data_IF_000005935754
#
_entry.id   IF_000005935754
#
_cell.length_a   1.000
_cell.length_b   1.000
_cell.length_c   1.000
_cell.angle_alpha   90.00
_cell.angle_beta   90.00
_cell.angle_gamma   90.00
#
_symmetry.space_group_name_H-M   'P 1'
#
loop_
_entity.id
_entity.type
_entity.pdbx_description
1 polymer ?
#
# COMPACT_ATOMS: atom_id res chain seq x y z
N UNK A 1 -6.69 -24.81 48.45
CA UNK A 1 -5.84 -23.74 48.48
C UNK A 1 -6.60 -22.99 49.76
N UNK A 2 -5.51 -22.34 50.13
CA UNK A 2 -5.88 -21.80 52.02
C UNK A 2 -7.07 -20.78 52.47
N UNK A 3 -7.63 -21.32 53.03
CA UNK A 3 -8.84 -20.30 53.79
C UNK A 3 -8.13 -19.04 54.48
N UNK A 4 -7.68 -18.23 54.03
CA UNK A 4 -7.24 -17.37 55.06
C UNK A 4 -8.39 -16.86 55.88
N UNK A 5 -8.31 -17.33 56.99
CA UNK A 5 -8.91 -16.81 58.03
C UNK A 5 -8.41 -15.34 58.49
N UNK A 6 -9.42 -14.51 58.26
CA UNK A 6 -9.24 -13.24 58.83
C UNK A 6 -9.51 -13.26 60.15
N UNK A 7 -8.76 -12.93 61.10
CA UNK A 7 -8.78 -12.60 62.39
C UNK A 7 -10.57 -11.59 62.70
N UNK A 8 -11.38 -11.40 63.18
CA UNK A 8 -12.70 -10.51 63.36
C UNK A 8 -11.77 -9.74 64.05
N UNK A 9 -11.66 -8.46 63.52
CA UNK A 9 -11.74 -6.83 64.08
C UNK A 9 -12.87 -5.93 63.71
N UNK A 10 -13.14 -5.42 65.07
CA UNK A 10 -14.28 -4.62 65.05
C UNK A 10 -13.72 -3.49 63.47
N UNK A 11 -13.01 -3.05 63.82
CA UNK A 11 -12.54 -1.79 62.34
C UNK A 11 -12.84 -2.74 61.16
N UNK A 12 -12.76 -4.20 61.03
CA UNK A 12 -13.03 -4.22 59.58
C UNK A 12 -14.71 -4.67 59.63
N UNK A 13 -15.50 -4.21 60.50
CA UNK A 13 -17.14 -4.84 59.60
C UNK A 13 -17.82 -3.90 58.56
N UNK A 14 -16.78 -2.64 57.89
CA UNK A 14 -17.33 -1.71 57.56
C UNK A 14 -16.43 -2.22 56.06
N UNK A 15 -16.98 -2.71 55.04
CA UNK A 15 -16.23 -2.66 53.77
C UNK A 15 -15.32 -1.53 53.18
N UNK A 16 -14.20 -1.47 53.27
CA UNK A 16 -13.24 -0.38 52.86
C UNK A 16 -13.60 0.02 51.49
N UNK A 17 -14.48 1.38 51.25
CA UNK A 17 -14.90 1.55 50.14
C UNK A 17 -13.54 2.19 48.71
N UNK A 18 -13.54 0.83 47.97
CA UNK A 18 -12.47 0.91 46.86
C UNK A 18 -13.26 1.87 45.99
N UNK A 19 -11.88 2.77 46.26
CA UNK A 19 -12.32 3.54 44.93
C UNK A 19 -11.90 2.77 43.52
N UNK A 20 -12.83 2.57 43.00
CA UNK A 20 -12.58 2.28 40.71
C UNK A 20 -11.75 3.20 40.36
N UNK A 21 -10.58 3.30 39.99
CA UNK A 21 -10.23 4.06 39.53
C UNK A 21 -11.33 4.08 38.01
N UNK A 22 -11.24 5.41 37.28
CA UNK A 22 -11.46 6.02 36.53
C UNK A 22 -11.24 5.98 35.66
N UNK A 23 -11.35 4.88 34.52
CA UNK A 23 -11.02 4.47 33.27
C UNK A 23 -10.70 5.92 32.24
N UNK A 24 -9.25 5.79 31.83
CA UNK A 24 -8.88 6.98 30.85
C UNK A 24 -9.92 7.01 30.01
N UNK A 25 -9.75 8.33 29.27
CA UNK A 25 -10.67 8.81 28.30
C UNK A 25 -10.28 7.96 26.57
N UNK A 26 -10.94 7.52 25.94
CA UNK A 26 -10.56 6.64 24.79
C UNK A 26 -9.57 7.28 23.72
N UNK A 27 -8.47 7.24 23.19
CA UNK A 27 -7.61 7.95 22.57
C UNK A 27 -8.66 8.39 21.30
N UNK A 28 -7.98 9.58 20.69
CA UNK A 28 -9.11 9.96 19.39
C UNK A 28 -7.52 10.36 18.49
N UNK A 29 -7.63 9.26 17.23
CA UNK A 29 -6.13 10.09 16.50
C UNK A 29 -6.48 11.69 15.83
N UNK A 30 -5.47 12.14 15.84
CA UNK A 30 -4.48 13.60 15.34
C UNK A 30 -5.44 13.65 13.76
N UNK A 31 -5.79 12.96 13.15
CA UNK A 31 -6.14 13.12 11.47
C UNK A 31 -7.64 13.03 11.73
N UNK A 32 -8.88 12.56 12.64
CA UNK A 32 -10.18 12.45 13.04
C UNK A 32 -10.61 13.96 12.09
N UNK A 33 -10.35 15.26 12.22
CA UNK A 33 -10.79 16.45 12.03
C UNK A 33 -10.35 16.47 10.41
N UNK A 34 -9.32 16.01 10.11
CA UNK A 34 -9.09 15.78 8.37
C UNK A 34 -9.79 14.74 7.66
N UNK A 35 -10.03 13.43 8.07
CA UNK A 35 -10.83 12.66 7.66
C UNK A 35 -12.47 12.87 7.39
N UNK A 36 -13.02 13.82 8.84
CA UNK A 36 -14.16 14.43 8.84
C UNK A 36 -14.49 15.14 7.35
N UNK A 37 -13.89 15.90 7.19
CA UNK A 37 -13.42 17.01 6.27
C UNK A 37 -13.61 16.56 4.62
N UNK A 38 -12.74 15.79 4.47
CA UNK A 38 -12.76 14.71 3.48
C UNK A 38 -14.08 14.02 3.50
N UNK A 39 -14.56 13.62 4.06
CA UNK A 39 -15.98 13.01 4.10
C UNK A 39 -16.83 13.91 3.91
N UNK A 40 -17.30 15.25 4.45
CA UNK A 40 -18.08 16.11 4.16
C UNK A 40 -18.02 16.67 2.65
N UNK A 41 -16.74 16.89 2.23
CA UNK A 41 -16.65 17.68 0.91
C UNK A 41 -16.83 16.21 -0.48
N UNK A 42 -16.96 15.19 -0.12
CA UNK A 42 -17.74 14.22 -0.88
C UNK A 42 -19.34 13.93 -1.04
N UNK A 43 -20.00 14.66 -0.24
CA UNK A 43 -21.16 14.46 0.34
C UNK A 43 -21.62 16.35 -0.08
N UNK A 44 -22.69 15.94 -1.56
CA UNK A 44 -23.45 16.77 -1.39
C UNK A 44 -25.03 16.33 -1.53
N UNK A 45 -26.06 17.61 -0.85
CA UNK A 45 -27.64 17.63 -0.84
C UNK A 45 -28.10 17.16 -2.23
N UNK A 46 -28.79 15.71 -1.84
CA UNK A 46 -29.97 15.28 -2.53
C UNK A 46 -28.98 14.95 -3.80
N UNK A 47 -27.76 14.29 -4.03
CA UNK A 47 -26.62 13.37 -5.19
C UNK A 47 -27.39 12.43 -5.77
N UNK A 48 -27.99 11.71 -5.08
CA UNK A 48 -28.90 10.04 -5.34
C UNK A 48 -30.56 9.96 -5.80
N UNK A 49 -31.29 10.86 -5.42
CA UNK A 49 -32.49 11.29 -5.68
C UNK A 49 -32.62 12.50 -4.92
N UNK A 50 -33.32 13.40 -6.15
CA UNK A 50 -33.54 14.61 -5.84
C UNK A 50 -34.57 14.86 -4.96
N UNK A 51 -34.77 16.35 -4.62
CA UNK A 51 -36.00 16.03 -3.57
C UNK A 51 -37.49 15.96 -3.84
N UNK A 52 -37.92 15.50 -2.50
CA UNK A 52 -39.20 14.85 -2.43
C UNK A 52 -40.33 15.62 -3.51
N UNK A 53 -40.02 17.06 -2.78
CA UNK A 53 -41.45 17.85 -3.47
C UNK A 53 -40.18 19.09 -4.45
N UNK A 54 -40.36 19.33 -5.78
CA UNK A 54 -39.10 20.65 -5.66
C UNK A 54 -39.77 21.57 -5.62
N UNK A 55 -39.21 22.86 -5.22
CA UNK A 55 -39.57 24.06 -5.05
C UNK A 55 -39.81 24.57 -6.62
N UNK A 56 -40.87 25.05 -6.95
CA UNK A 56 -41.27 25.45 -8.55
C UNK A 56 -40.77 27.27 -8.03
N UNK A 57 -39.82 28.07 -8.63
CA UNK A 57 -39.27 29.15 -8.90
C UNK A 57 -40.46 30.23 -8.63
N UNK A 58 -40.25 31.23 -8.01
CA UNK A 58 -41.67 31.94 -7.71
C UNK A 58 -41.15 33.24 -9.21
N UNK A 59 -42.39 33.23 -9.87
CA UNK A 59 -42.28 34.49 -11.41
C UNK A 59 -41.79 35.68 -10.59
N UNK A 60 -41.22 36.16 -9.48
CA UNK A 60 -40.13 37.36 -8.82
C UNK A 60 -38.94 36.87 -9.24
N UNK A 61 -38.67 35.79 -9.13
CA UNK A 61 -37.10 34.96 -9.24
C UNK A 61 -36.43 34.78 -10.88
N UNK A 62 -36.72 35.61 -11.66
CA UNK A 62 -36.15 35.59 -12.97
C UNK A 62 -34.74 35.72 -13.20
N UNK A 63 -34.30 35.19 -14.27
CA UNK A 63 -32.58 35.12 -14.39
C UNK A 63 -32.58 36.98 -14.60
N UNK A 64 -31.68 37.58 -13.98
CA UNK A 64 -31.60 39.02 -14.27
C UNK A 64 -29.69 38.76 -15.18
N UNK A 65 -29.26 39.91 -16.00
CA UNK A 65 -28.46 40.02 -16.54
C UNK A 65 -26.78 39.84 -15.57
N UNK A 66 -26.35 38.91 -16.06
CA UNK A 66 -24.83 38.76 -15.24
C UNK A 66 -24.77 37.96 -13.90
N UNK A 67 -26.27 37.53 -13.32
CA UNK A 67 -26.32 36.94 -12.29
C UNK A 67 -25.70 35.69 -11.62
N UNK A 68 -25.38 34.78 -12.80
CA UNK A 68 -24.51 33.59 -13.16
C UNK A 68 -22.91 33.97 -12.97
N UNK A 69 -22.53 34.77 -13.54
CA UNK A 69 -21.07 35.34 -13.71
C UNK A 69 -20.75 35.20 -12.57
N UNK A 70 -19.51 34.18 -12.29
CA UNK A 70 -18.31 33.93 -11.00
C UNK A 70 -17.94 35.93 -10.89
N UNK A 71 -17.76 36.28 -9.54
CA UNK A 71 -17.23 37.32 -9.38
C UNK A 71 -15.82 37.20 -9.02
N UNK A 72 -14.88 37.57 -10.00
CA UNK A 72 -13.25 37.20 -9.14
C UNK A 72 -13.16 38.49 -8.60
N UNK A 73 -12.23 37.85 -7.09
CA UNK A 73 -12.00 38.84 -6.52
C UNK A 73 -11.18 39.71 -6.76
N UNK A 74 -11.19 41.26 -6.32
CA UNK A 74 -10.22 41.78 -7.12
C UNK A 74 -8.53 41.94 -6.96
N UNK A 75 -7.91 41.30 -7.65
CA UNK A 75 -6.41 40.96 -7.52
C UNK A 75 -5.69 41.75 -6.16
N UNK A 76 -5.44 40.80 -5.31
CA UNK A 76 -4.50 41.63 -4.09
C UNK A 76 -2.64 40.85 -4.66
N UNK A 77 -2.03 41.64 -4.48
CA UNK A 77 -0.37 41.25 -4.53
C UNK A 77 -0.45 39.73 -3.45
N UNK A 78 0.09 39.13 -4.51
CA UNK A 78 0.18 38.17 -3.50
C UNK A 78 1.74 38.13 -2.76
N UNK A 79 2.06 38.26 -1.35
CA UNK A 79 2.38 37.89 0.12
C UNK A 79 3.40 37.25 -0.46
N UNK A 80 3.25 35.84 -1.28
CA UNK A 80 4.36 35.19 -1.27
C UNK A 80 5.04 34.85 -2.79
N UNK A 81 4.91 35.79 -3.34
CA UNK A 81 6.00 35.85 -4.55
C UNK A 81 7.81 35.64 -4.34
N UNK A 82 7.88 33.77 -4.45
CA UNK A 82 9.15 33.22 -4.26
C UNK A 82 9.93 34.70 -4.85
N UNK A 83 10.65 34.94 -3.54
CA UNK A 83 11.52 35.86 -4.31
C UNK A 83 12.75 35.48 -4.88
N UNK A 84 13.10 35.16 -5.75
CA UNK A 84 13.81 35.18 -6.80
C UNK A 84 15.45 35.67 -6.23
N UNK A 85 16.08 35.00 -5.93
CA UNK A 85 17.53 35.39 -5.68
C UNK A 85 18.03 35.26 -6.90
N UNK A 86 17.97 36.41 -7.18
CA UNK A 86 19.16 37.23 -8.44
C UNK A 86 19.77 37.81 -7.83
N UNK A 87 21.53 37.14 -8.48
CA UNK A 87 22.74 37.94 -7.80
C UNK A 87 22.14 39.00 -8.57
N UNK A 88 22.33 40.27 -7.85
CA UNK A 88 22.37 41.99 -9.02
C UNK A 88 23.34 41.99 -9.32
N UNK A 89 23.45 41.76 -11.01
CA UNK A 89 24.52 42.08 -11.35
C UNK A 89 25.57 43.63 -10.99
N UNK A 90 26.63 43.48 -11.02
CA UNK A 90 27.40 44.66 -10.84
C UNK A 90 27.36 45.44 -11.85
N UNK A 91 26.90 47.15 -10.67
CA UNK A 91 26.59 47.96 -11.68
C UNK A 91 27.39 48.84 -12.21
N UNK A 92 27.19 49.69 -13.46
CA UNK A 92 28.51 50.06 -13.86
C UNK A 92 29.67 51.28 -13.06
N UNK A 93 28.77 51.83 -11.99
CA UNK A 93 29.65 52.38 -11.14
C UNK A 93 30.28 51.31 -10.25
N UNK A 94 30.19 50.26 -10.20
CA UNK A 94 31.36 49.10 -9.46
C UNK A 94 32.58 49.00 -10.74
N UNK A 95 33.78 49.60 -9.99
CA UNK A 95 34.93 49.41 -10.34
C UNK A 95 35.49 48.24 -9.85
N UNK A 96 35.82 47.14 -10.78
CA UNK A 96 36.64 45.98 -9.81
C UNK A 96 38.19 46.72 -9.27
N UNK A 97 38.56 46.03 -7.96
CA UNK A 97 39.82 46.67 -7.08
C UNK A 97 41.03 46.58 -8.17
N UNK A 98 41.21 47.51 -9.11
CA UNK A 98 42.37 47.98 -9.91
C UNK A 98 43.74 47.95 -9.11
N UNK A 99 44.29 47.00 -9.50
CA UNK A 99 45.84 47.14 -8.69
C UNK A 99 45.79 46.50 -7.17
N UNK A 100 45.85 45.45 -6.97
CA UNK A 100 45.83 44.44 -5.77
C UNK A 100 47.15 44.08 -5.88
N UNK A 101 48.41 45.34 -5.34
CA UNK A 101 49.50 45.34 -5.12
C UNK A 101 50.03 44.30 -4.42
N UNK A 102 50.20 43.00 -4.50
CA UNK A 102 50.98 42.18 -3.89
C UNK A 102 52.11 42.78 -3.18
N UNK A 103 51.95 42.47 -2.15
CA UNK A 103 53.28 43.25 -1.16
C UNK A 103 54.30 42.25 -0.71
N UNK A 104 54.05 40.56 -1.16
CA UNK A 104 54.74 39.52 -1.06
C UNK A 104 56.30 39.81 -2.03
N UNK A 105 57.48 40.00 -1.16
CA UNK A 105 58.59 39.54 -2.15
C UNK A 105 58.81 38.35 -2.25
N UNK A 106 58.51 38.05 -3.74
CA UNK A 106 58.45 37.07 -4.82
C UNK A 106 59.57 36.88 -5.04
N UNK A 107 60.78 37.04 -4.92
CA UNK A 107 62.26 36.71 -4.90
C UNK A 107 62.55 36.18 -3.45
N UNK A 108 62.04 36.70 -2.13
CA UNK A 108 62.65 35.45 -1.05
C UNK A 108 61.74 34.45 -0.98
N UNK A 109 60.33 35.00 -1.63
CA UNK A 109 59.52 33.61 -1.40
C UNK A 109 60.12 32.24 -2.44
N UNK A 110 60.18 32.88 -3.47
CA UNK A 110 60.66 31.82 -4.48
C UNK A 110 61.87 31.13 -4.39
N UNK A 111 62.96 32.04 -3.52
CA UNK A 111 64.25 31.22 -2.87
C UNK A 111 63.61 30.54 -2.11
N UNK A 112 62.98 30.77 -0.82
CA UNK A 112 62.82 29.81 -0.28
C UNK A 112 62.15 28.47 0.08
N UNK A 113 60.54 28.71 -1.51
CA UNK A 113 60.19 27.33 -1.79
C UNK A 113 60.89 26.52 -2.56
N UNK A 114 62.16 27.15 -2.95
CA UNK A 114 63.34 26.11 -3.76
C UNK A 114 64.09 25.35 -2.57
N UNK A 115 64.18 26.27 -1.54
CA UNK A 115 65.45 25.54 -0.32
C UNK A 115 64.73 24.59 -0.30
N UNK A 116 63.17 24.50 0.70
CA UNK A 116 62.52 24.28 1.27
C UNK A 116 61.63 22.72 0.17
N UNK A 117 61.86 23.17 -1.22
CA UNK A 117 61.04 21.78 -2.33
C UNK A 117 61.90 20.90 -1.78
N UNK A 118 61.03 19.63 -1.38
CA UNK A 118 61.33 18.21 -2.01
C UNK A 118 61.94 18.23 -3.57
N UNK A 119 63.10 17.70 -3.86
CA UNK A 119 63.44 17.12 -5.09
C UNK A 119 62.48 16.72 -5.87
N UNK A 120 62.26 16.78 -6.99
CA UNK A 120 61.08 15.82 -7.79
C UNK A 120 62.30 14.39 -7.99
N UNK A 121 61.07 13.21 -7.44
CA UNK A 121 61.36 12.13 -7.34
C UNK A 121 61.62 11.46 -8.99
N UNK A 122 63.11 11.35 -9.54
CA UNK A 122 63.50 11.13 -10.78
C UNK A 122 62.23 9.76 -11.35
N UNK A 123 61.75 10.07 -12.70
CA UNK A 123 60.67 9.48 -13.24
C UNK A 123 62.21 7.65 -13.59
N UNK A 124 61.86 6.64 -12.94
CA UNK A 124 62.19 5.41 -12.88
C UNK A 124 62.86 5.04 -14.96
N UNK A 125 63.63 5.05 -15.27
CA UNK A 125 63.63 5.16 -16.53
C UNK A 125 64.59 4.35 -16.72
N UNK A 126 65.16 3.37 -18.09
CA UNK A 126 66.60 2.74 -18.28
C UNK A 126 66.64 3.76 -19.54
N UNK A 127 68.18 3.15 -19.80
CA UNK A 127 68.72 3.57 -21.12
C UNK A 127 69.55 2.50 -21.50
N UNK A 128 68.97 1.69 -22.50
CA UNK A 128 69.66 0.55 -22.82
C UNK A 128 70.87 0.76 -24.08
N UNK A 129 70.92 1.97 -24.84
CA UNK A 129 71.49 2.43 -25.97
C UNK A 129 72.60 3.74 -25.43
N UNK A 130 73.98 3.35 -25.65
CA UNK A 130 75.07 4.62 -25.97
C UNK A 130 73.82 5.55 -26.88
N UNK A 131 73.32 5.73 -27.30
CA UNK A 131 73.05 6.71 -28.03
C UNK A 131 71.44 7.56 -27.08
N UNK A 132 71.06 7.25 -26.10
CA UNK A 132 70.21 7.46 -25.01
C UNK A 132 68.69 7.47 -25.35
N UNK A 133 68.42 6.08 -25.71
CA UNK A 133 66.82 5.66 -25.93
C UNK A 133 66.68 5.52 -24.96
N UNK A 134 65.18 5.96 -24.23
CA UNK A 134 65.11 5.85 -22.64
C UNK A 134 63.71 5.05 -22.58
N UNK A 135 63.67 4.19 -22.04
CA UNK A 135 62.35 3.62 -22.01
C UNK A 135 62.02 3.86 -20.54
N UNK A 136 60.54 4.59 -20.50
CA UNK A 136 59.82 4.60 -18.55
C UNK A 136 59.96 2.83 -18.71
N UNK A 137 60.68 2.98 -17.05
CA UNK A 137 60.40 1.50 -16.58
C UNK A 137 58.65 1.45 -15.92
N UNK A 138 57.84 0.49 -16.75
CA UNK A 138 56.25 0.28 -16.15
C UNK A 138 56.97 0.21 -14.71
N UNK A 139 55.99 0.35 -13.96
CA UNK A 139 56.27 0.37 -12.22
C UNK A 139 56.57 -0.89 -12.25
N UNK A 140 57.70 -1.14 -11.70
CA UNK A 140 58.39 -2.55 -11.02
C UNK A 140 57.75 -3.28 -9.77
N UNK A 141 55.98 -3.51 -9.84
CA UNK A 141 55.81 -3.94 -8.94
C UNK A 141 54.98 -3.22 -7.76
N UNK A 142 55.69 -1.89 -7.53
CA UNK A 142 55.27 -0.33 -6.68
C UNK A 142 53.79 -0.47 -6.85
N UNK A 143 53.35 0.03 -8.15
CA UNK A 143 52.02 0.21 -7.96
C UNK A 143 51.13 -0.88 -8.65
N UNK A 144 49.97 -1.05 -8.06
CA UNK A 144 49.15 -2.56 -7.91
C UNK A 144 48.66 -2.50 -9.73
N UNK A 145 48.62 -3.33 -10.61
CA UNK A 145 47.94 -3.59 -11.77
C UNK A 145 47.06 -3.79 -11.75
N UNK A 146 45.65 -3.34 -11.69
CA UNK A 146 44.52 -4.08 -11.09
C UNK A 146 44.11 -4.89 -11.91
N UNK A 147 44.56 -4.80 -13.76
CA UNK A 147 44.42 -5.60 -14.71
C UNK A 147 44.75 -7.27 -14.49
N UNK A 148 45.84 -7.75 -13.66
CA UNK A 148 46.13 -8.62 -13.43
C UNK A 148 45.90 -9.02 -12.04
N UNK A 149 44.82 -8.67 -11.92
CA UNK A 149 44.04 -9.89 -10.49
C UNK A 149 43.18 -10.58 -11.16
N UNK A 150 43.13 -11.54 -10.11
CA UNK A 150 42.97 -13.30 -10.45
C UNK A 150 41.37 -13.72 -10.77
N UNK A 151 40.59 -12.48 -9.99
CA UNK A 151 38.96 -12.68 -10.48
C UNK A 151 38.46 -11.03 -11.48
N UNK A 152 39.69 -10.74 -12.32
CA UNK A 152 39.23 -9.97 -13.06
C UNK A 152 37.86 -10.61 -14.18
N UNK A 153 36.85 -9.67 -14.46
CA UNK A 153 35.53 -10.26 -14.99
C UNK A 153 34.98 -11.72 -14.90
N UNK A 154 35.53 -11.81 -13.36
CA UNK A 154 34.78 -12.93 -12.34
C UNK A 154 33.79 -12.02 -11.25
N UNK A 155 32.54 -12.57 -11.59
CA UNK A 155 31.63 -11.99 -10.98
C UNK A 155 31.75 -12.45 -9.68
N UNK A 156 31.70 -11.31 -8.18
CA UNK A 156 31.90 -11.73 -6.71
C UNK A 156 30.93 -13.08 -6.53
N UNK A 157 31.11 -13.90 -5.18
CA UNK A 157 30.96 -14.60 -4.70
C UNK A 157 29.65 -13.98 -4.00
N UNK A 158 29.40 -12.90 -3.36
CA UNK A 158 28.30 -11.83 -2.54
C UNK A 158 27.48 -11.80 -3.25
N UNK A 159 27.93 -11.59 -4.67
CA UNK A 159 26.33 -11.17 -5.16
C UNK A 159 25.72 -11.86 -6.08
N UNK A 160 26.52 -13.32 -5.75
CA UNK A 160 25.80 -14.84 -6.73
C UNK A 160 24.38 -15.01 -5.00
N UNK A 161 25.56 -15.19 -4.03
CA UNK A 161 24.11 -15.07 -2.97
C UNK A 161 23.45 -14.07 -2.73
N UNK A 162 23.51 -12.50 -3.19
CA UNK A 162 22.51 -11.89 -2.76
C UNK A 162 21.32 -11.49 -3.85
N UNK A 163 21.49 -12.87 -5.20
CA UNK A 163 20.58 -12.87 -6.28
C UNK A 163 19.83 -13.94 -6.18
N UNK A 164 20.56 -14.79 -5.55
CA UNK A 164 19.67 -16.46 -5.04
C UNK A 164 19.07 -16.22 -3.56
N UNK A 165 19.46 -15.40 -2.51
CA UNK A 165 19.05 -14.72 -1.64
C UNK A 165 17.12 -14.21 -1.89
N UNK A 166 17.28 -12.99 -2.97
CA UNK A 166 16.27 -12.29 -3.32
C UNK A 166 15.17 -13.08 -4.09
N UNK A 167 15.86 -14.27 -5.41
CA UNK A 167 15.30 -15.31 -5.87
C UNK A 167 14.45 -15.82 -5.04
N UNK A 168 14.96 -16.37 -3.50
CA UNK A 168 13.94 -17.45 -2.87
C UNK A 168 12.88 -16.14 -2.07
N UNK A 169 13.49 -15.27 -1.67
CA UNK A 169 12.74 -14.18 -0.99
C UNK A 169 11.18 -13.76 -1.86
N UNK A 170 11.51 -13.88 -3.17
CA UNK A 170 10.70 -13.73 -4.40
C UNK A 170 9.65 -14.70 -4.15
N UNK A 171 10.57 -15.85 -4.70
CA UNK A 171 9.08 -17.35 -4.65
C UNK A 171 8.62 -17.63 -3.10
N UNK A 172 9.18 -17.11 -1.77
CA UNK A 172 8.30 -17.18 -0.79
C UNK A 172 7.31 -16.18 -0.60
N UNK A 173 7.46 -15.14 -0.98
CA UNK A 173 6.36 -14.09 -1.24
C UNK A 173 4.98 -14.48 -2.04
N UNK A 174 5.77 -15.15 -3.24
CA UNK A 174 4.66 -15.33 -4.44
C UNK A 174 3.76 -17.22 -3.50
N UNK A 175 4.80 -17.43 -3.00
CA UNK A 175 3.96 -18.89 -2.45
C UNK A 175 2.92 -18.05 -1.29
N UNK A 176 3.47 -17.79 -0.19
CA UNK A 176 2.13 -17.05 0.79
C UNK A 176 1.12 -15.87 -0.31
N UNK A 177 1.42 -15.43 -1.10
CA UNK A 177 0.35 -14.91 -2.08
C UNK A 177 -0.64 -15.77 -2.55
N UNK A 178 0.20 -17.27 -3.00
CA UNK A 178 -1.15 -17.87 -3.83
C UNK A 178 -1.24 -18.46 -2.32
N UNK A 179 -1.36 -18.78 -1.40
CA UNK A 179 -1.98 -19.44 0.00
C UNK A 179 -3.06 -18.37 0.26
N UNK A 180 -2.66 -17.45 0.21
CA UNK A 180 -3.67 -16.27 1.29
C UNK A 180 -5.04 -16.34 -0.16
N UNK A 181 -4.57 -16.21 -1.51
CA UNK A 181 -5.54 -16.33 -2.52
C UNK A 181 -6.24 -17.74 -2.10
N UNK A 182 -6.13 -19.06 -1.99
CA UNK A 182 -6.88 -19.84 -1.97
C UNK A 182 -7.53 -19.66 -0.78
N UNK A 183 -6.79 -19.64 0.03
CA UNK A 183 -7.78 -19.54 1.62
C UNK A 183 -8.93 -18.61 1.40
N UNK A 184 -8.49 -17.13 0.61
CA UNK A 184 -9.49 -16.23 0.47
C UNK A 184 -10.58 -16.61 -1.09
N UNK A 185 -10.41 -18.11 -1.51
CA UNK A 185 -10.91 -18.10 -2.70
C UNK A 185 -12.18 -19.17 -1.95
N UNK A 186 -13.19 -18.79 -3.08
CA UNK A 186 -13.99 -20.16 -2.41
C UNK A 186 -14.21 -21.36 -3.07
N UNK A 187 -14.16 -22.20 -2.10
CA UNK A 187 -13.92 -23.96 -2.42
C UNK A 187 -15.29 -24.16 -3.58
N UNK A 188 -14.31 -24.25 -5.31
CA UNK A 188 -15.03 -24.68 -6.19
C UNK A 188 -15.16 -26.02 -6.03
N UNK A 189 -16.74 -26.43 -6.46
CA UNK A 189 -17.15 -27.88 -6.63
C UNK A 189 -16.66 -28.40 -7.47
N UNK A 190 -16.03 -30.04 -7.14
CA UNK A 190 -15.63 -30.85 -8.03
C UNK A 190 -17.20 -31.47 -8.76
N UNK A 191 -16.62 -31.72 -9.86
CA UNK A 191 -17.87 -32.55 -11.21
C UNK A 191 -18.41 -33.88 -10.08
N UNK A 192 -17.24 -34.44 -9.66
CA UNK A 192 -17.97 -35.68 -8.88
C UNK A 192 -18.62 -35.45 -7.72
N UNK A 193 -18.33 -34.31 -6.72
CA UNK A 193 -19.24 -33.44 -5.86
C UNK A 193 -20.53 -33.24 -6.72
N UNK A 194 -20.24 -32.71 -7.83
CA UNK A 194 -21.59 -31.81 -8.02
C UNK A 194 -22.54 -33.15 -8.72
N UNK A 195 -22.03 -34.24 -9.31
CA UNK A 195 -22.75 -35.64 -9.74
C UNK A 195 -23.23 -36.11 -8.92
N UNK A 196 -23.01 -36.49 -7.17
CA UNK A 196 -23.22 -36.83 -6.67
C UNK A 196 -24.08 -36.46 -5.92
N UNK A 197 -24.33 -34.52 -5.53
CA UNK A 197 -25.66 -33.90 -5.29
C UNK A 197 -26.45 -33.94 -6.02
N UNK A 198 -26.26 -33.90 -7.10
CA UNK A 198 -27.14 -33.90 -8.43
C UNK A 198 -28.27 -35.44 -8.00
N UNK A 199 -27.24 -36.18 -7.58
CA UNK A 199 -27.46 -37.72 -7.64
C UNK A 199 -28.23 -38.03 -6.31
N UNK A 200 -28.35 -36.81 -5.50
CA UNK A 200 -29.25 -37.02 -4.05
C UNK A 200 -30.55 -36.04 -4.17
N UNK A 201 -30.34 -35.55 -5.06
CA UNK A 201 -32.06 -34.34 -5.35
C UNK A 201 -32.72 -35.29 -6.18
N UNK A 202 -32.40 -35.68 -6.51
CA UNK A 202 -32.93 -36.27 -7.90
C UNK A 202 -33.79 -37.16 -7.33
N UNK A 203 -33.17 -38.11 -5.97
CA UNK A 203 -33.72 -39.35 -5.36
C UNK A 203 -34.71 -38.86 -4.22
N UNK A 204 -34.18 -37.44 -3.63
CA UNK A 204 -35.27 -36.87 -2.97
C UNK A 204 -36.88 -36.26 -3.82
N UNK A 205 -36.63 -35.98 -4.89
CA UNK A 205 -37.12 -35.71 -5.75
C UNK A 205 -38.39 -37.08 -5.89
N UNK A 206 -37.85 -38.06 -6.38
CA UNK A 206 -38.57 -39.33 -6.35
C UNK A 206 -39.50 -40.19 -4.94
N UNK A 207 -38.55 -39.55 -3.71
CA UNK A 207 -39.65 -39.81 -2.44
C UNK A 207 -40.31 -39.31 -2.32
N UNK A 208 -40.21 -37.83 -2.48
CA UNK A 208 -41.57 -36.55 -2.81
C UNK A 208 -42.63 -36.92 -3.63
N UNK A 209 -42.47 -37.31 -4.54
CA UNK A 209 -43.16 -37.33 -5.70
C UNK A 209 -43.84 -39.02 -5.33
N UNK A 210 -43.35 -39.84 -4.93
CA UNK A 210 -44.12 -40.77 -5.01
C UNK A 210 -45.03 -41.08 -3.47
N UNK A 211 -44.65 -39.95 -2.45
CA UNK A 211 -45.77 -40.08 -1.35
C UNK A 211 -46.58 -38.84 -1.75
N UNK A 212 -46.67 -38.02 -3.12
CA UNK A 212 -47.82 -37.58 -3.22
C UNK A 212 -49.11 -38.03 -5.03
N UNK A 213 -47.90 -39.43 -4.99
CA UNK A 213 -49.02 -40.12 -6.23
C UNK A 213 -49.27 -41.26 -5.08
N UNK A 214 -49.32 -41.35 -3.60
CA UNK A 214 -49.73 -42.09 -2.63
C UNK A 214 -51.08 -41.45 -2.42
N UNK A 215 -51.08 -39.99 -2.04
CA UNK A 215 -52.53 -39.49 -2.20
C UNK A 215 -53.61 -39.95 -2.17
N UNK A 216 -54.55 -40.14 -1.64
CA UNK A 216 -55.86 -39.90 -1.78
C UNK A 216 -56.56 -39.73 -3.19
N UNK A 217 -57.19 -39.39 -3.78
CA UNK A 217 -57.87 -38.74 -4.58
C UNK A 217 -59.19 -37.80 -3.91
N UNK A 218 -59.76 -38.09 -3.19
CA UNK A 218 -60.42 -37.72 -2.18
C UNK A 218 -59.77 -36.43 -1.07
N UNK A 219 -59.34 -35.16 -1.26
CA UNK A 219 -58.75 -34.27 -0.75
C UNK A 219 -59.74 -32.90 -0.33
N UNK A 220 -61.12 -33.45 0.27
CA UNK A 220 -62.28 -32.54 0.90
C UNK A 220 -61.65 -32.05 2.18
N UNK A 221 -60.76 -32.47 3.59
CA UNK A 221 -60.26 -32.32 4.81
C UNK A 221 -59.51 -31.51 4.26
N UNK A 222 -59.26 -30.30 5.51
CA UNK A 222 -57.94 -29.17 5.67
C UNK A 222 -56.67 -29.74 5.78
N UNK A 223 -56.14 -30.87 6.30
CA UNK A 223 -55.25 -31.19 6.77
C UNK A 223 -54.56 -31.77 5.56
N UNK A 224 -55.33 -32.84 4.90
CA UNK A 224 -55.39 -33.20 3.24
C UNK A 224 -54.65 -32.28 2.19
N UNK A 225 -55.37 -31.36 2.23
CA UNK A 225 -54.68 -30.28 1.17
C UNK A 225 -54.35 -29.53 1.68
N UNK A 226 -53.31 -29.25 2.91
CA UNK A 226 -52.13 -28.54 3.48
C UNK A 226 -51.30 -29.70 3.81
N UNK A 227 -51.52 -31.01 3.36
CA UNK A 227 -50.13 -32.19 3.48
C UNK A 227 -49.52 -32.02 1.28
N UNK A 228 -50.89 -31.75 0.92
CA UNK A 228 -50.92 -31.70 -1.00
C UNK A 228 -49.93 -30.50 -0.97
N UNK A 229 -50.61 -29.29 -0.39
CA UNK A 229 -49.61 -28.32 -0.71
C UNK A 229 -48.18 -28.26 -0.44
N UNK A 230 -47.74 -29.13 0.58
CA UNK A 230 -46.96 -29.33 1.30
C UNK A 230 -45.62 -29.72 0.25
N UNK A 231 -46.36 -30.76 -0.02
CA UNK A 231 -45.59 -31.81 -0.76
C UNK A 231 -45.39 -30.61 -2.38
N UNK A 232 -46.31 -30.20 -3.21
CA UNK A 232 -46.15 -29.45 -4.22
C UNK A 232 -45.54 -27.91 -3.84
N UNK A 233 -45.15 -27.61 -2.56
CA UNK A 233 -43.62 -26.64 -2.70
C UNK A 233 -42.67 -27.14 -2.34
N UNK A 234 -42.53 -28.26 -1.85
CA UNK A 234 -41.10 -29.13 -1.59
C UNK A 234 -40.64 -29.64 -3.01
N UNK A 235 -41.29 -30.17 -3.73
CA UNK A 235 -41.31 -30.65 -5.08
C UNK A 235 -40.85 -29.28 -5.73
N UNK A 236 -41.36 -28.66 -5.87
CA UNK A 236 -41.33 -27.31 -6.82
C UNK A 236 -40.02 -26.84 -6.68
N UNK A 237 -39.12 -26.81 -5.50
CA UNK A 237 -38.18 -26.33 -4.45
C UNK A 237 -37.37 -26.94 -4.89
N UNK A 238 -37.23 -28.72 -4.89
CA UNK A 238 -36.57 -29.59 -5.70
C UNK A 238 -36.50 -29.51 -7.36
N UNK A 239 -37.35 -29.04 -8.10
CA UNK A 239 -37.70 -29.09 -9.16
C UNK A 239 -36.58 -27.70 -9.83
N UNK A 240 -36.97 -26.31 -9.11
CA UNK A 240 -35.69 -25.22 -9.18
C UNK A 240 -34.19 -25.18 -8.47
N UNK A 241 -34.25 -26.43 -7.58
CA UNK A 241 -32.59 -26.60 -7.31
C UNK A 241 -31.76 -27.26 -8.03
N UNK A 242 -31.97 -28.79 -8.55
CA UNK A 242 -31.85 -29.25 -9.77
C UNK A 242 -31.45 -28.44 -10.91
N UNK A 243 -32.41 -27.80 -11.18
CA UNK A 243 -32.66 -26.98 -12.21
C UNK A 243 -31.24 -26.51 -12.58
N UNK A 244 -31.37 -25.00 -11.48
CA UNK A 244 -29.69 -23.98 -10.74
C UNK A 244 -28.74 -24.66 -10.90
N UNK A 245 -28.38 -26.52 -10.69
CA UNK A 245 -26.88 -26.83 -10.46
C UNK A 245 -26.95 -27.35 -11.65
N UNK A 246 -27.95 -27.83 -12.74
CA UNK A 246 -27.79 -28.35 -14.01
C UNK A 246 -27.54 -27.36 -14.65
N UNK A 247 -28.07 -25.89 -14.96
CA UNK A 247 -27.47 -25.12 -15.49
C UNK A 247 -26.21 -24.56 -15.35
N UNK A 248 -25.71 -24.37 -14.31
CA UNK A 248 -24.64 -23.99 -13.85
C UNK A 248 -23.50 -25.15 -13.43
N UNK A 249 -22.44 -25.27 -14.67
CA UNK A 249 -21.05 -26.09 -14.58
C UNK A 249 -20.01 -25.75 -13.98
N UNK A 250 -19.94 -24.71 -13.50
CA UNK A 250 -18.95 -24.51 -12.15
C UNK A 250 -19.90 -23.77 -11.01
N UNK A 251 -19.66 -24.06 -9.80
CA UNK A 251 -20.34 -23.67 -8.82
C UNK A 251 -19.37 -23.36 -7.98
N UNK A 252 -19.00 -22.26 -7.06
CA UNK A 252 -18.48 -21.60 -5.93
C UNK A 252 -18.98 -21.98 -4.73
N UNK A 253 -18.64 -22.61 -3.76
CA UNK A 253 -19.10 -22.18 -1.95
C UNK A 253 -18.49 -21.29 -1.21
N UNK A 254 -18.59 -20.47 -0.95
CA UNK A 254 -18.36 -19.70 -0.14
C UNK A 254 -17.93 -20.63 1.68
N UNK A 255 -16.64 -20.64 1.66
CA UNK A 255 -16.09 -21.25 3.43
C UNK A 255 -16.63 -20.17 4.14
N UNK A 256 -17.07 -20.76 5.15
CA UNK A 256 -18.10 -19.94 6.24
C UNK A 256 -16.84 -20.17 7.78
#
# INVERSE_FOLDING_TARGET
>A
MATLCMEESIYNLLPKIVDKPLKAPRYISTFKPHVKRTIEQSKAPWKTIGPARVQVPSPKDFLKKHSKEPKLPKRKKDKDSLKTIEASVPKITDHPIMGVQCTKNFISSNAANVIMGVAKKPQQICVDRRQGDKFVLETSGLLPKYLKKKDYGVTPKYVTKRTEEARRAQEEYDAYVKESLRQRAMKRLSDEERESLLRGLKKNWEEVHQAFQSLSVEIDTLPKKLHKERLETEMKQLEHDIQTIEKHKVIYIANK
#
